data_IF_324426075152
#
_entry.id   IF_324426075152
#
_cell.length_a   1.000
_cell.length_b   1.000
_cell.length_c   1.000
_cell.angle_alpha   90.00
_cell.angle_beta   90.00
_cell.angle_gamma   90.00
#
_symmetry.space_group_name_H-M   'P 1'
#
loop_
_entity.id
_entity.type
_entity.pdbx_description
1 polymer ?
#
# COMPACT_ATOMS: atom_id res chain seq x y z
N UNK A 1 -14.41 4.14 -7.00
CA UNK A 1 -13.66 4.10 -5.21
C UNK A 1 -12.27 4.07 -5.32
N UNK A 2 -11.67 4.84 -3.88
CA UNK A 2 -9.93 5.45 -5.15
C UNK A 2 -9.02 4.44 -3.40
N UNK A 3 -8.73 3.62 -4.06
CA UNK A 3 -7.56 2.78 -3.16
C UNK A 3 -5.92 2.88 -3.16
N UNK A 4 -5.31 3.29 -2.11
CA UNK A 4 -4.40 3.80 -1.76
C UNK A 4 -3.18 2.55 -1.85
N UNK A 5 -2.37 1.76 -2.61
CA UNK A 5 -2.00 0.86 -2.28
C UNK A 5 -0.19 0.88 -1.80
N UNK A 6 0.23 1.12 -0.95
CA UNK A 6 1.28 1.58 -0.26
C UNK A 6 2.40 0.32 -0.31
N UNK A 7 3.49 0.87 -0.69
CA UNK A 7 4.92 -0.09 -1.40
C UNK A 7 6.06 0.03 -0.48
N UNK A 8 6.09 -0.20 0.63
CA UNK A 8 6.99 -0.41 1.69
C UNK A 8 8.76 -0.83 0.39
N UNK A 9 9.87 -1.11 0.28
CA UNK A 9 10.87 -1.51 0.26
C UNK A 9 11.15 -2.90 0.13
N UNK A 10 10.99 -3.65 -0.27
CA UNK A 10 10.99 -5.09 0.30
C UNK A 10 9.76 -5.77 -0.03
N UNK A 11 8.85 -5.08 -0.66
CA UNK A 11 7.68 -5.77 -0.43
C UNK A 11 7.42 -6.75 -1.36
N UNK A 12 6.84 -7.87 -0.91
CA UNK A 12 6.74 -9.30 -1.36
C UNK A 12 5.68 -9.14 -2.94
N UNK A 13 5.79 -9.46 -3.91
CA UNK A 13 6.00 -9.04 -5.35
C UNK A 13 4.11 -9.49 -5.27
N UNK A 14 4.16 -10.76 -5.24
CA UNK A 14 2.95 -11.98 -5.02
C UNK A 14 1.63 -10.90 -4.31
N UNK A 15 1.83 -10.37 -3.12
CA UNK A 15 0.83 -9.61 -2.65
C UNK A 15 0.45 -8.46 -2.45
N UNK A 16 1.55 -7.71 -3.53
CA UNK A 16 1.71 -6.22 -4.26
C UNK A 16 0.20 -6.67 -5.55
N UNK A 17 0.92 -7.34 -6.18
CA UNK A 17 -0.07 -7.47 -7.55
C UNK A 17 -1.32 -8.47 -7.15
N UNK A 18 -1.65 -9.15 -6.11
CA UNK A 18 -3.19 -9.46 -6.08
C UNK A 18 -4.04 -8.08 -5.97
N UNK A 19 -3.63 -6.99 -5.35
CA UNK A 19 -4.61 -5.80 -5.37
C UNK A 19 -4.65 -5.50 -6.77
N UNK A 20 -3.33 -5.06 -7.53
CA UNK A 20 -3.14 -4.66 -9.01
C UNK A 20 -4.62 -5.59 -9.68
N UNK A 21 -4.09 -6.55 -9.55
CA UNK A 21 -5.05 -7.67 -10.67
C UNK A 21 -6.68 -7.76 -9.92
N UNK A 22 -6.82 -7.97 -8.54
CA UNK A 22 -8.00 -8.31 -8.33
C UNK A 22 -8.99 -6.57 -8.79
N UNK A 23 -8.80 -5.81 -8.28
CA UNK A 23 -9.07 -4.16 -8.36
C UNK A 23 -9.39 -4.07 -10.33
N UNK A 24 -8.19 -4.79 -10.89
CA UNK A 24 -8.08 -4.02 -12.16
C UNK A 24 -9.45 -5.21 -13.03
N UNK A 25 -9.26 -6.41 -12.42
CA UNK A 25 -10.17 -6.89 -13.50
C UNK A 25 -11.61 -6.84 -12.64
N UNK A 26 -12.01 -5.92 -11.83
CA UNK A 26 -13.05 -5.82 -11.43
C UNK A 26 -13.27 -4.63 -11.96
N UNK A 27 -12.95 -3.45 -11.91
CA UNK A 27 -12.84 -2.48 -13.09
C UNK A 27 -13.71 -2.82 -14.70
N UNK A 28 -12.08 -3.65 -15.22
CA UNK A 28 -12.59 -3.84 -16.51
C UNK A 28 -13.69 -4.63 -16.87
N UNK A 29 -14.14 -5.97 -15.99
CA UNK A 29 -15.05 -6.98 -16.60
C UNK A 29 -16.44 -6.56 -15.75
N UNK A 30 -16.28 -6.07 -14.72
CA UNK A 30 -17.45 -5.91 -13.98
C UNK A 30 -17.89 -4.25 -14.06
N UNK A 31 -17.34 -3.50 -14.60
CA UNK A 31 -17.47 -2.26 -14.29
C UNK A 31 -17.47 -1.47 -13.25
N UNK A 32 -16.93 -1.97 -12.26
CA UNK A 32 -16.94 -1.56 -10.70
C UNK A 32 -16.05 -0.08 -10.88
N UNK A 33 -16.50 0.91 -10.32
CA UNK A 33 -16.09 2.16 -10.48
C UNK A 33 -14.72 2.17 -9.00
N UNK A 34 -13.58 1.50 -9.93
CA UNK A 34 -12.31 1.35 -8.95
C UNK A 34 -11.11 1.65 -9.25
N UNK A 35 -10.50 2.60 -8.76
CA UNK A 35 -9.09 2.99 -8.65
C UNK A 35 -8.31 2.79 -8.09
N UNK A 36 -7.18 2.28 -8.28
CA UNK A 36 -5.40 2.12 -7.70
C UNK A 36 -4.82 3.25 -8.22
N UNK A 37 -4.34 3.99 -6.61
CA UNK A 37 -3.26 4.50 -6.90
C UNK A 37 -1.84 3.80 -5.68
N UNK A 38 -0.19 4.05 -6.37
CA UNK A 38 0.47 3.37 -5.39
C UNK A 38 1.23 4.33 -4.89
N UNK A 39 1.71 4.38 -3.37
CA UNK A 39 2.71 5.24 -3.53
C UNK A 39 3.91 4.88 -2.19
N UNK A 40 4.88 5.56 -2.12
CA UNK A 40 5.74 5.02 -1.34
C UNK A 40 6.87 6.01 -0.92
N UNK A 41 8.23 5.34 -0.14
CA UNK A 41 8.69 6.51 0.52
C UNK A 41 9.83 7.32 -0.80
N UNK A 42 10.02 6.79 -1.96
CA UNK A 42 10.53 6.90 -2.87
C UNK A 42 10.17 6.40 -4.47
N UNK A 43 10.74 7.03 -5.23
CA UNK A 43 9.53 7.18 -6.61
C UNK A 43 10.04 6.04 -7.17
N UNK A 44 10.99 5.10 -6.88
CA UNK A 44 11.35 3.62 -7.50
C UNK A 44 11.36 2.83 -6.64
N UNK A 45 10.51 2.01 -5.98
CA UNK A 45 10.70 0.99 -4.86
C UNK A 45 10.94 -0.38 -5.67
N UNK A 46 12.03 -1.47 -4.65
CA UNK A 46 12.32 -2.67 -5.08
C UNK A 46 11.76 -3.43 -4.13
N UNK A 47 10.67 -3.74 -4.96
CA UNK A 47 10.54 -5.33 -4.14
C UNK A 47 11.22 -6.47 -4.03
N UNK A 48 10.51 -7.74 -3.55
CA UNK A 48 11.22 -8.82 -3.09
C UNK A 48 12.39 -9.53 -4.13
N UNK A 49 13.35 -9.89 -4.26
CA UNK A 49 14.05 -10.43 -5.09
C UNK A 49 13.99 -9.30 -6.96
N UNK A 50 14.41 -8.26 -6.09
CA UNK A 50 15.28 -7.16 -7.10
C UNK A 50 13.86 -6.39 -8.20
N UNK A 51 12.67 -6.59 -7.96
CA UNK A 51 11.81 -6.30 -9.11
C UNK A 51 11.71 -4.47 -8.71
N UNK A 52 11.70 -3.73 -9.60
CA UNK A 52 11.49 -2.26 -9.40
C UNK A 52 10.17 -1.99 -10.27
N UNK A 53 9.24 -1.15 -9.16
CA UNK A 53 8.30 -0.24 -9.63
C UNK A 53 8.55 1.12 -9.56
N UNK A 54 7.62 1.55 -10.16
CA UNK A 54 7.84 3.24 -10.11
C UNK A 54 6.30 3.91 -9.33
N UNK A 55 6.19 4.38 -8.53
CA UNK A 55 5.37 4.59 -7.88
C UNK A 55 4.32 5.57 -8.16
N UNK A 56 3.21 6.02 -8.14
CA UNK A 56 2.47 7.33 -8.56
C UNK A 56 2.74 8.25 -7.44
N UNK A 57 2.66 8.35 -6.55
CA UNK A 57 2.88 9.41 -5.63
C UNK A 57 3.83 9.19 -4.45
N UNK A 58 4.62 9.85 -3.90
CA UNK A 58 5.17 9.83 -2.08
C UNK A 58 4.51 9.50 -1.62
N UNK A 59 4.92 8.71 -0.51
CA UNK A 59 3.97 9.13 1.09
C UNK A 59 3.50 10.60 1.19
N UNK A 60 4.33 11.68 1.53
CA UNK A 60 4.58 12.77 2.05
C UNK A 60 3.73 13.46 1.05
N UNK A 61 3.12 13.45 -0.22
CA UNK A 61 1.85 13.66 -0.68
C UNK A 61 0.56 13.41 -0.32
N UNK A 62 0.57 12.41 0.37
CA UNK A 62 -0.96 11.66 0.17
C UNK A 62 -1.41 12.07 1.87
N UNK A 63 -3.04 12.52 1.12
CA UNK A 63 -3.83 12.84 1.87
C UNK A 63 -5.34 12.05 2.20
N UNK A 64 -5.11 11.22 3.51
CA UNK A 64 -6.00 9.92 3.50
C UNK A 64 -7.66 10.69 2.97
N UNK A 65 -8.21 11.91 3.19
CA UNK A 65 -9.36 12.47 2.71
C UNK A 65 -9.64 12.07 1.28
N UNK A 66 -8.72 11.82 0.21
CA UNK A 66 -8.32 11.82 -1.36
C UNK A 66 -9.08 10.37 -1.49
N UNK A 67 -9.14 8.96 -0.91
CA UNK A 67 -8.87 8.17 -0.42
C UNK A 67 -9.99 7.08 0.11
N UNK A 68 -10.73 6.53 -0.35
CA UNK A 68 -11.82 5.76 0.15
C UNK A 68 -11.63 4.04 1.17
N UNK A 69 -10.15 3.86 0.85
CA UNK A 69 -9.25 2.72 1.51
C UNK A 69 -7.60 2.80 0.68
N UNK A 70 -7.16 1.94 2.19
CA UNK A 70 -5.69 1.79 2.00
C UNK A 70 -5.45 -0.06 1.85
N UNK A 71 -4.80 -0.22 1.02
CA UNK A 71 -4.16 -1.82 1.09
C UNK A 71 -2.55 -1.71 1.50
N UNK A 72 -2.27 -2.85 1.96
CA UNK A 72 -0.75 -3.08 2.65
C UNK A 72 -0.93 -4.49 2.80
N UNK A 73 0.37 -4.60 1.27
CA UNK A 73 0.55 -6.27 1.01
C UNK A 73 2.15 -6.09 2.18
N UNK A 74 2.29 -7.13 2.65
CA UNK A 74 3.33 -7.91 3.55
C UNK A 74 5.20 -7.76 2.63
N UNK A 75 5.98 -7.98 3.22
CA UNK A 75 7.24 -7.99 2.95
C UNK A 75 8.26 -8.76 3.79
N UNK A 76 9.94 -8.88 3.84
CA UNK A 76 10.61 -9.33 4.41
C UNK A 76 11.20 -8.59 4.66
N UNK A 77 11.85 -8.88 6.44
CA UNK A 77 13.12 -8.16 6.87
C UNK A 77 14.47 -8.00 6.41
N UNK A 78 14.67 -8.39 5.69
CA UNK A 78 16.05 -9.13 4.96
C UNK A 78 16.18 -8.05 3.62
N UNK A 79 14.71 -7.54 2.94
CA UNK A 79 14.65 -6.51 2.04
C UNK A 79 14.46 -5.37 2.50
N UNK A 80 14.94 -4.91 3.52
CA UNK A 80 14.72 -3.59 4.83
C UNK A 80 12.84 -3.33 4.75
N UNK A 81 11.60 -4.34 4.47
CA UNK A 81 10.00 -4.10 4.79
C UNK A 81 10.21 -2.78 6.09
N UNK A 82 10.53 -3.47 7.07
CA UNK A 82 10.25 -2.74 8.11
C UNK A 82 11.15 -1.78 8.85
N UNK A 83 11.71 -0.71 7.70
CA UNK A 83 12.16 -0.22 7.86
C UNK A 83 11.36 1.31 7.73
N UNK A 84 10.35 1.08 6.48
CA UNK A 84 9.75 1.71 5.57
C UNK A 84 8.09 1.14 6.74
N UNK A 85 7.85 -0.09 6.80
CA UNK A 85 6.47 -0.37 6.87
C UNK A 85 6.22 0.00 8.83
N UNK A 86 6.98 -0.19 9.17
CA UNK A 86 7.50 0.74 11.10
C UNK A 86 7.52 2.19 11.12
N UNK A 87 8.36 3.19 9.67
CA UNK A 87 7.90 4.69 10.05
C UNK A 87 7.13 5.45 10.61
N UNK A 88 7.21 6.41 11.45
CA UNK A 88 6.37 6.75 11.73
C UNK A 88 5.19 7.90 10.57
N UNK A 89 5.82 8.23 9.66
CA UNK A 89 4.89 8.86 8.48
C UNK A 89 3.87 7.91 8.37
N UNK A 90 4.41 6.39 8.04
CA UNK A 90 3.27 5.38 7.36
C UNK A 90 2.44 5.36 8.61
N UNK A 91 2.98 4.75 9.83
CA UNK A 91 1.61 4.85 10.98
C UNK A 91 0.71 5.72 10.95
N UNK A 92 1.15 7.15 11.09
CA UNK A 92 0.67 8.12 11.26
C UNK A 92 -0.46 8.14 9.88
N UNK A 93 -0.47 7.83 8.41
CA UNK A 93 -1.10 7.64 7.45
C UNK A 93 -2.06 6.69 7.68
N UNK A 94 -1.66 5.47 8.36
CA UNK A 94 -2.61 4.24 8.53
C UNK A 94 -3.64 4.65 9.90
N UNK A 95 -3.47 5.87 11.42
CA UNK A 95 -4.09 6.29 11.98
C UNK A 95 -5.23 7.31 11.27
N UNK A 96 -4.77 8.52 10.52
CA UNK A 96 -5.30 9.37 9.51
C UNK A 96 -6.82 8.13 8.80
N UNK A 97 -6.83 7.40 8.17
CA UNK A 97 -7.44 6.40 7.08
C UNK A 97 -8.32 5.73 8.26
N UNK A 98 -7.87 5.15 9.72
CA UNK A 98 -8.79 4.94 10.85
C UNK A 98 -9.60 5.81 11.59
N UNK A 99 -9.54 7.42 11.30
CA UNK A 99 -9.51 7.86 11.94
C UNK A 99 -11.18 8.91 10.93
N UNK A 100 -10.81 8.58 9.97
CA UNK A 100 -11.87 8.62 8.78
C UNK A 100 -12.58 7.84 8.51
N UNK A 101 -12.75 6.62 9.29
CA UNK A 101 -13.36 5.84 8.84
C UNK A 101 -13.43 4.54 7.69
N UNK A 102 -12.50 5.14 6.47
CA UNK A 102 -11.91 4.31 5.90
C UNK A 102 -11.06 3.01 6.07
N UNK A 103 -11.70 2.03 5.22
CA UNK A 103 -11.25 0.20 4.87
C UNK A 103 -9.78 0.66 4.83
N UNK A 104 -9.86 -0.37 5.70
CA UNK A 104 -7.60 -0.65 5.75
C UNK A 104 -7.91 -2.31 5.12
N UNK A 105 -6.98 -3.02 4.25
CA UNK A 105 -6.85 -4.20 3.94
C UNK A 105 -5.31 -4.50 4.13
N UNK A 106 -5.13 -5.57 4.59
CA UNK A 106 -3.41 -6.33 4.60
C UNK A 106 -3.81 -7.41 4.45
N UNK A 107 -2.25 -8.28 3.86
CA UNK A 107 -1.85 -9.58 3.60
C UNK A 107 -0.62 -9.89 4.47
N UNK A 108 -0.62 -10.80 5.02
CA UNK A 108 0.41 -11.79 5.61
C UNK A 108 0.84 -10.42 6.91
N UNK A 109 2.42 -9.74 7.11
CA UNK A 109 3.34 -9.27 7.62
C UNK A 109 2.18 -7.86 7.14
N UNK A 110 2.18 -7.38 6.26
CA UNK A 110 1.26 -5.92 6.41
C UNK A 110 0.36 -5.63 7.29
N UNK A 111 -0.14 -6.70 7.91
CA UNK A 111 -0.74 -6.49 9.23
C UNK A 111 0.08 -5.79 10.36
N UNK A 112 1.20 -6.08 10.20
CA UNK A 112 1.54 -5.48 11.59
C UNK A 112 2.19 -4.03 11.76
N UNK A 113 2.21 -2.97 10.51
CA UNK A 113 2.22 -2.10 10.88
C UNK A 113 0.70 -0.72 11.42
N UNK A 114 0.15 -2.02 11.31
CA UNK A 114 -1.32 -1.52 11.39
C UNK A 114 -1.43 -2.31 12.83
N UNK A 115 -1.17 -3.05 13.88
CA UNK A 115 -1.49 -3.41 15.33
C UNK A 115 -0.17 -2.06 15.81
N UNK A 116 0.63 -1.53 15.09
CA UNK A 116 1.86 -0.83 15.32
C UNK A 116 1.45 0.64 15.33
N UNK A 117 0.16 0.75 15.09
CA UNK A 117 -0.41 2.47 14.29
C UNK A 117 -0.63 2.76 15.76
#
# INVERSE_FOLDING_TARGET
MKVLLFCAKGFETMEFSVFIDVFGWARNDHGCDISVETCGFTKQVVSTFGVPIIVDKLIEEISADEYDALAVPGGFEEFGFYEEAFDEKFLKLIRDFNRHGKSIASVCVGALPLGKS
#
